data_IF_469225769424
#
_entry.id   IF_469225769424
#
_cell.length_a   1.000
_cell.length_b   1.000
_cell.length_c   1.000
_cell.angle_alpha   90.00
_cell.angle_beta   90.00
_cell.angle_gamma   90.00
#
_symmetry.space_group_name_H-M   'P 1'
#
loop_
_entity.id
_entity.type
_entity.pdbx_description
1 polymer ?
#
# COMPACT_ATOMS: atom_id res chain seq x y z
N UNK A 1 25.09 12.23 4.76
CA UNK A 1 24.91 11.39 3.08
C UNK A 1 25.31 11.61 1.71
N UNK A 2 24.94 12.87 1.36
CA UNK A 2 25.35 12.96 -0.23
C UNK A 2 27.38 13.20 0.31
N UNK A 3 27.78 13.62 1.05
CA UNK A 3 28.91 13.79 1.36
C UNK A 3 29.47 12.47 1.53
N UNK A 4 28.81 11.54 2.16
CA UNK A 4 29.35 10.03 2.27
C UNK A 4 29.47 9.50 0.85
N UNK A 5 28.70 10.07 0.41
CA UNK A 5 28.34 9.62 -0.98
C UNK A 5 29.64 10.10 -2.19
N UNK A 6 29.76 11.21 -1.84
CA UNK A 6 30.70 11.77 -2.78
C UNK A 6 32.52 11.43 -2.10
N UNK A 7 32.60 10.98 -0.65
CA UNK A 7 33.67 10.55 -0.37
C UNK A 7 33.74 9.04 -0.73
N UNK A 8 33.06 8.23 -1.19
CA UNK A 8 33.06 7.11 -1.53
C UNK A 8 32.64 6.25 -0.48
N UNK A 9 32.04 6.64 0.77
CA UNK A 9 32.01 5.66 1.85
C UNK A 9 30.82 4.98 2.50
N UNK A 10 29.87 5.38 1.13
CA UNK A 10 28.56 4.65 0.93
C UNK A 10 28.02 5.04 -0.92
N UNK A 11 27.41 3.96 -1.32
CA UNK A 11 26.97 3.56 -2.68
C UNK A 11 25.91 4.56 -3.36
N UNK A 12 25.31 4.51 -1.89
CA UNK A 12 23.86 5.10 -2.47
C UNK A 12 23.11 5.78 -0.80
N UNK A 13 22.21 6.72 -1.10
CA UNK A 13 21.23 6.37 0.20
C UNK A 13 19.79 6.71 -0.71
N UNK A 14 18.60 6.48 0.67
CA UNK A 14 17.25 6.96 0.24
C UNK A 14 17.24 7.97 1.03
N UNK A 15 16.32 9.17 0.59
CA UNK A 15 16.02 10.22 1.09
C UNK A 15 14.76 10.97 0.54
N UNK A 16 13.91 11.30 1.27
CA UNK A 16 12.44 11.61 0.87
C UNK A 16 12.78 12.90 0.18
N UNK A 17 11.64 13.20 -1.00
CA UNK A 17 11.57 13.85 -1.97
C UNK A 17 11.78 15.65 -1.53
N UNK A 18 10.96 15.84 0.04
CA UNK A 18 11.24 17.23 0.32
C UNK A 18 12.29 17.75 0.91
N UNK A 19 13.15 16.79 1.72
CA UNK A 19 14.44 16.98 1.89
C UNK A 19 15.74 17.05 0.75
N UNK A 20 15.20 16.30 -0.33
CA UNK A 20 16.30 16.31 -1.38
C UNK A 20 16.02 17.35 -2.10
N UNK A 21 14.68 18.36 -1.96
CA UNK A 21 14.64 20.14 -3.16
C UNK A 21 15.71 20.72 -1.95
N UNK A 22 15.73 20.64 -1.06
CA UNK A 22 16.70 21.70 0.05
C UNK A 22 18.15 21.59 -0.56
N UNK A 23 18.39 20.29 -1.27
CA UNK A 23 19.98 20.15 -1.69
C UNK A 23 20.22 21.02 -2.73
N UNK A 24 21.11 22.19 -2.36
CA UNK A 24 21.47 22.59 -3.70
C UNK A 24 22.72 21.80 -4.76
N UNK A 25 22.25 20.64 -4.84
CA UNK A 25 23.12 19.52 -5.84
C UNK A 25 21.89 19.13 -7.29
N UNK A 26 22.67 19.52 -8.11
CA UNK A 26 21.57 18.16 -9.45
C UNK A 26 22.60 17.06 -9.85
N UNK A 27 22.49 16.34 -8.99
CA UNK A 27 22.26 14.61 -9.20
C UNK A 27 21.16 14.05 -9.45
N UNK A 28 21.41 13.28 -10.54
CA UNK A 28 20.48 11.94 -11.03
C UNK A 28 19.87 11.51 -9.83
N UNK A 29 18.99 11.11 -9.62
CA UNK A 29 17.96 10.55 -8.75
C UNK A 29 17.07 9.36 -9.88
N UNK A 30 16.94 7.70 -8.51
CA UNK A 30 15.83 7.74 -8.93
C UNK A 30 14.56 7.46 -8.08
N UNK A 31 13.41 7.70 -8.39
CA UNK A 31 12.55 7.63 -7.53
C UNK A 31 11.91 6.09 -7.02
N UNK A 32 12.09 6.27 -5.73
CA UNK A 32 11.22 5.06 -5.11
C UNK A 32 9.84 5.28 -4.78
N UNK A 33 8.85 4.33 -5.48
CA UNK A 33 7.79 5.08 -4.65
C UNK A 33 6.45 4.14 -5.60
N UNK A 34 5.28 4.68 -5.61
CA UNK A 34 4.29 4.01 -5.90
C UNK A 34 3.91 4.80 -7.41
N UNK A 35 4.98 4.74 -8.65
CA UNK A 35 5.35 5.34 -9.63
C UNK A 35 3.54 4.59 -10.25
N UNK A 36 2.95 6.01 -10.58
CA UNK A 36 2.01 6.35 -11.39
C UNK A 36 2.23 6.14 -13.46
N UNK A 37 3.57 5.51 -13.52
CA UNK A 37 3.69 5.67 -14.82
C UNK A 37 3.62 4.61 -15.91
N UNK A 38 3.83 4.45 -17.21
CA UNK A 38 3.33 3.93 -18.30
C UNK A 38 2.99 2.08 -17.67
N UNK A 39 2.29 1.55 -17.80
CA UNK A 39 2.20 -0.04 -17.44
C UNK A 39 2.96 -1.14 -18.39
N UNK A 40 3.64 -0.45 -19.08
CA UNK A 40 4.85 -1.59 -19.94
C UNK A 40 6.08 -1.74 -18.86
N UNK A 41 6.57 -0.84 -18.10
CA UNK A 41 7.08 -0.61 -17.20
C UNK A 41 6.98 -0.96 -15.11
N UNK A 42 5.35 -1.08 -14.73
CA UNK A 42 4.92 -1.49 -13.51
C UNK A 42 5.58 -2.27 -12.91
N UNK A 43 6.23 -3.69 -13.61
CA UNK A 43 6.57 -5.21 -13.44
C UNK A 43 8.01 -4.92 -13.28
N UNK A 44 8.56 -3.70 -13.42
CA UNK A 44 10.31 -3.55 -13.57
C UNK A 44 10.93 -2.88 -12.41
N UNK A 45 9.42 -2.23 -10.85
CA UNK A 45 10.36 -1.15 -10.24
C UNK A 45 9.66 -1.86 -8.86
N UNK A 46 10.27 -2.01 -7.99
CA UNK A 46 10.36 -2.46 -6.68
C UNK A 46 9.46 -1.27 -6.11
N UNK A 47 7.94 -1.38 -6.11
CA UNK A 47 7.34 -0.93 -4.95
C UNK A 47 7.87 -0.71 -3.26
N UNK A 48 7.85 0.43 -2.93
CA UNK A 48 8.68 1.16 -1.98
C UNK A 48 7.15 1.66 -1.14
N UNK A 49 6.88 1.64 -0.08
CA UNK A 49 5.87 2.18 0.75
C UNK A 49 6.32 2.70 1.73
N UNK A 50 6.40 4.22 1.94
CA UNK A 50 6.91 5.29 2.79
C UNK A 50 6.74 4.20 4.11
N UNK A 51 7.44 4.94 4.75
CA UNK A 51 7.32 4.74 6.48
C UNK A 51 5.61 6.04 6.68
N UNK A 52 5.51 5.25 7.79
CA UNK A 52 4.20 6.29 8.13
C UNK A 52 4.10 7.36 8.40
N UNK A 53 3.09 7.65 7.45
CA UNK A 53 2.69 9.93 7.72
C UNK A 53 4.16 10.56 7.18
N UNK A 54 4.49 9.94 6.29
CA UNK A 54 5.51 10.58 5.66
C UNK A 54 4.83 11.56 4.10
N UNK A 55 5.24 12.65 3.90
CA UNK A 55 5.03 13.20 2.94
C UNK A 55 3.60 14.45 2.93
N UNK A 56 2.77 14.10 4.42
CA UNK A 56 2.15 15.56 4.65
C UNK A 56 2.76 16.42 5.07
N UNK A 57 2.38 17.92 5.69
CA UNK A 57 2.48 18.55 5.73
C UNK A 57 1.54 19.32 7.01
N UNK A 58 1.52 19.25 8.38
CA UNK A 58 0.92 19.19 9.15
C UNK A 58 1.04 20.80 10.09
N UNK A 59 -0.37 21.91 10.08
CA UNK A 59 -0.16 23.10 10.39
C UNK A 59 -0.86 22.69 12.15
N UNK A 60 0.06 23.07 13.28
CA UNK A 60 0.27 22.61 14.59
C UNK A 60 -0.40 24.01 15.45
N UNK A 61 -1.83 24.26 15.80
CA UNK A 61 -2.23 25.57 16.13
C UNK A 61 -2.32 25.04 17.68
N UNK A 62 -2.12 26.65 18.46
CA UNK A 62 -3.11 26.27 19.69
C UNK A 62 -4.89 26.01 19.72
N UNK A 63 -5.49 25.68 20.55
CA UNK A 63 -7.37 25.48 21.07
C UNK A 63 -7.75 26.95 20.46
N UNK A 64 -8.79 26.77 20.00
CA UNK A 64 -9.12 28.21 19.89
C UNK A 64 -8.50 28.96 18.47
N UNK A 65 -7.47 28.37 17.88
CA UNK A 65 -7.27 29.28 16.42
C UNK A 65 -8.74 29.29 15.34
N UNK A 66 -8.65 30.56 14.81
CA UNK A 66 -9.59 30.39 13.93
C UNK A 66 -9.51 29.78 12.31
N UNK A 67 -9.55 28.39 12.47
CA UNK A 67 -9.91 27.10 11.31
C UNK A 67 -10.07 28.06 10.06
N UNK A 68 -11.27 28.41 9.94
CA UNK A 68 -11.70 29.08 9.10
C UNK A 68 -10.82 30.17 8.58
N UNK A 69 -10.05 30.65 8.55
CA UNK A 69 -8.99 31.56 8.28
C UNK A 69 -7.90 30.66 7.04
N UNK A 70 -7.86 29.31 7.70
CA UNK A 70 -6.53 28.47 6.77
C UNK A 70 -7.86 27.44 5.74
N UNK A 71 -9.04 27.25 6.14
CA UNK A 71 -9.75 26.43 5.02
C UNK A 71 -9.16 25.93 3.58
N UNK A 72 -9.02 27.57 3.06
CA UNK A 72 -8.47 26.88 1.30
C UNK A 72 -7.33 26.82 1.45
N UNK A 73 -6.24 26.82 2.35
CA UNK A 73 -5.19 25.63 2.22
C UNK A 73 -4.84 24.49 2.66
N UNK A 74 -5.88 23.76 3.02
CA UNK A 74 -6.34 22.53 3.35
C UNK A 74 -7.04 21.55 2.12
N UNK A 75 -6.34 20.43 1.98
CA UNK A 75 -6.55 19.71 0.85
C UNK A 75 -7.66 18.27 1.43
N UNK A 76 -8.81 18.53 1.49
CA UNK A 76 -9.75 17.91 2.22
C UNK A 76 -9.14 16.38 1.99
N UNK A 77 -9.13 15.99 0.68
CA UNK A 77 -8.46 14.44 0.30
C UNK A 77 -7.11 13.90 1.40
N UNK A 78 -6.02 15.07 1.17
CA UNK A 78 -5.03 15.08 2.21
C UNK A 78 -5.48 14.77 3.52
N UNK A 79 -6.61 15.58 4.17
CA UNK A 79 -7.05 15.65 5.38
C UNK A 79 -7.29 13.93 5.51
N UNK A 80 -8.20 13.77 4.74
CA UNK A 80 -8.71 12.37 4.97
C UNK A 80 -7.56 11.13 5.24
N UNK A 81 -6.64 11.31 3.89
CA UNK A 81 -6.07 10.31 3.83
C UNK A 81 -5.16 10.57 5.41
N UNK A 82 -4.70 11.29 5.99
CA UNK A 82 -4.01 11.79 6.97
C UNK A 82 -4.82 10.96 7.68
N UNK A 83 -5.88 11.20 7.99
CA UNK A 83 -6.84 10.73 9.41
C UNK A 83 -7.04 9.45 9.26
N UNK A 84 -7.48 8.85 8.06
CA UNK A 84 -7.06 7.21 7.77
C UNK A 84 -5.37 6.47 8.34
N UNK A 85 -4.22 7.46 7.89
CA UNK A 85 -3.09 6.60 7.56
C UNK A 85 -2.62 6.62 9.65
N UNK A 86 -2.53 7.95 10.34
CA UNK A 86 -2.90 7.96 11.63
C UNK A 86 -3.19 7.51 12.66
N UNK A 87 -4.63 6.49 12.16
CA UNK A 87 -5.64 6.09 12.86
C UNK A 87 -4.90 4.29 12.73
N UNK A 88 -4.71 4.09 11.68
CA UNK A 88 -3.95 3.23 11.70
C UNK A 88 -2.26 2.63 12.50
N UNK A 89 -1.73 3.61 12.08
CA UNK A 89 -0.23 3.76 12.62
C UNK A 89 -0.34 4.22 14.59
N UNK A 90 -1.34 4.72 14.58
CA UNK A 90 -1.61 4.91 16.49
C UNK A 90 -1.96 3.34 16.53
N UNK A 91 -2.51 2.20 16.29
CA UNK A 91 -3.01 1.16 16.41
C UNK A 91 -1.79 0.14 16.55
N UNK A 92 -1.05 0.48 15.80
CA UNK A 92 0.12 -0.57 15.58
C UNK A 92 1.29 -0.72 16.54
N UNK A 93 1.69 -1.52 17.44
CA UNK A 93 2.66 -1.78 17.84
C UNK A 93 4.36 -1.09 17.19
N UNK A 94 4.91 -0.18 18.49
CA UNK A 94 6.54 -0.03 18.52
C UNK A 94 7.28 -0.99 17.70
N UNK A 95 7.17 -2.20 18.11
CA UNK A 95 8.11 -2.72 16.84
C UNK A 95 7.70 -2.69 15.59
N UNK A 96 6.56 -2.43 15.54
CA UNK A 96 5.92 -3.06 14.07
C UNK A 96 5.67 -1.53 13.26
N UNK A 97 5.79 -0.12 13.67
CA UNK A 97 5.81 0.70 13.15
C UNK A 97 7.43 1.44 12.75
N UNK A 98 8.30 0.63 13.06
CA UNK A 98 9.78 0.98 12.81
C UNK A 98 9.98 -0.23 11.16
N UNK A 99 9.06 -0.91 11.59
CA UNK A 99 9.20 -1.98 10.09
C UNK A 99 7.97 -2.25 8.94
N UNK A 100 7.47 -1.00 9.70
CA UNK A 100 5.92 -0.95 8.47
C UNK A 100 6.37 0.15 7.33
N UNK A 101 5.93 -0.37 6.17
CA UNK A 101 5.10 0.84 5.24
C UNK A 101 4.30 1.17 5.04
N UNK A 102 3.20 2.11 5.42
CA UNK A 102 1.83 2.69 5.19
C UNK A 102 1.69 3.85 4.34
N UNK A 103 0.58 3.83 3.44
CA UNK A 103 0.26 4.72 2.49
C UNK A 103 -1.23 4.72 2.37
N UNK A 104 -1.43 5.82 2.39
CA UNK A 104 -3.39 5.68 1.97
C UNK A 104 -3.18 7.28 1.13
N UNK A 105 -3.87 6.72 -0.16
CA UNK A 105 -4.67 7.71 -1.43
C UNK A 105 -6.00 7.63 -1.47
N UNK A 106 -6.12 8.64 -2.10
CA UNK A 106 -7.48 8.87 -2.87
C UNK A 106 -7.21 8.83 -4.36
N UNK A 107 -8.02 7.78 -4.61
CA UNK A 107 -7.94 7.23 -6.44
C UNK A 107 -9.39 7.25 -7.22
N UNK A 108 -9.23 7.66 -8.40
CA UNK A 108 -10.37 7.56 -8.95
C UNK A 108 -10.67 6.03 -9.36
N UNK A 109 -11.60 5.70 -9.47
CA UNK A 109 -12.38 4.17 -9.71
C UNK A 109 -11.53 3.52 -11.00
N UNK A 110 -11.62 5.09 -12.10
CA UNK A 110 -11.12 4.58 -13.68
C UNK A 110 -9.99 4.42 -13.87
N UNK A 111 -8.96 5.11 -12.46
CA UNK A 111 -7.43 4.69 -12.47
C UNK A 111 -7.43 3.30 -12.10
N UNK A 112 -7.89 3.52 -11.04
CA UNK A 112 -7.72 1.87 -10.44
C UNK A 112 -7.98 0.70 -11.47
N UNK A 113 -9.03 0.73 -12.22
CA UNK A 113 -9.71 0.03 -13.32
C UNK A 113 -8.53 -0.55 -13.87
N UNK A 114 -8.13 0.85 -14.82
CA UNK A 114 -7.26 0.89 -16.12
C UNK A 114 -6.11 0.07 -15.41
N UNK A 115 -5.33 -0.07 -14.08
CA UNK A 115 -4.00 -0.84 -13.26
C UNK A 115 -4.75 -2.24 -13.36
N UNK A 116 -6.22 -2.99 -13.11
CA UNK A 116 -6.63 -3.87 -12.78
C UNK A 116 -6.57 -4.84 -14.37
N UNK A 117 -6.96 -3.79 -15.21
CA UNK A 117 -7.45 -4.35 -16.53
C UNK A 117 -6.51 -5.32 -17.43
N UNK A 118 -5.05 -4.46 -17.31
CA UNK A 118 -4.19 -5.10 -17.31
C UNK A 118 -3.39 -6.35 -16.29
N UNK A 119 -3.52 -6.39 -15.46
CA UNK A 119 -3.09 -7.40 -14.58
C UNK A 119 -3.83 -8.36 -14.47
N UNK A 120 -5.63 -8.01 -14.60
CA UNK A 120 -6.45 -9.36 -14.79
C UNK A 120 -5.62 -10.51 -15.96
N UNK A 121 -4.76 -9.88 -16.93
CA UNK A 121 -4.44 -10.84 -18.37
C UNK A 121 -2.96 -12.09 -17.59
N UNK A 122 -2.61 -11.62 -16.09
CA UNK A 122 -1.85 -12.89 -15.17
C UNK A 122 -2.01 -12.73 -14.12
N UNK A 123 -3.04 -12.41 -13.33
CA UNK A 123 -3.09 -12.80 -11.71
C UNK A 123 -3.78 -12.14 -10.49
N UNK A 124 -4.34 -10.64 -10.35
CA UNK A 124 -5.00 -10.16 -9.38
C UNK A 124 -5.92 -9.49 -9.29
N UNK A 125 -6.86 -10.81 -9.95
CA UNK A 125 -8.32 -10.36 -9.89
C UNK A 125 -9.04 -10.34 -8.32
N UNK A 126 -8.25 -10.71 -7.47
CA UNK A 126 -8.54 -11.09 -5.59
C UNK A 126 -8.32 -9.93 -4.64
N UNK A 127 -7.65 -8.55 -5.32
CA UNK A 127 -7.32 -7.65 -4.17
C UNK A 127 -8.48 -6.64 -4.37
N UNK A 128 -9.50 -6.43 -5.14
CA UNK A 128 -10.41 -5.66 -4.85
C UNK A 128 -11.87 -6.56 -4.38
N UNK A 129 -12.23 -6.38 -3.24
CA UNK A 129 -13.25 -7.19 -2.44
C UNK A 129 -14.86 -6.85 -2.68
N UNK A 130 -14.61 -6.55 -4.33
CA UNK A 130 -16.01 -6.45 -4.65
C UNK A 130 -15.93 -6.93 -6.31
N UNK A 131 -16.25 -7.94 -6.86
CA UNK A 131 -16.22 -8.80 -8.44
C UNK A 131 -17.01 -7.54 -9.57
N UNK A 132 -15.62 -6.22 -9.55
CA UNK A 132 -16.32 -5.16 -9.91
C UNK A 132 -15.48 -5.31 -11.74
N UNK A 133 -15.21 -6.22 -11.99
CA UNK A 133 -14.82 -6.47 -13.18
C UNK A 133 -15.54 -7.87 -14.06
N UNK A 134 -16.59 -7.75 -15.18
CA UNK A 134 -17.37 -9.11 -15.36
C UNK A 134 -16.62 -9.14 -16.60
N UNK A 135 -16.26 -10.26 -17.38
CA UNK A 135 -16.07 -10.68 -18.99
C UNK A 135 -17.05 -10.12 -19.46
N UNK A 136 -16.55 -9.49 -20.17
CA UNK A 136 -17.70 -8.67 -21.65
C UNK A 136 -17.71 -9.99 -22.43
N UNK A 137 -18.79 -10.16 -23.42
CA UNK A 137 -19.05 -11.18 -23.81
C UNK A 137 -18.47 -10.60 -25.32
N UNK A 138 -18.12 -9.32 -26.12
CA UNK A 138 -17.81 -8.94 -27.03
C UNK A 138 -15.68 -9.67 -26.69
N UNK A 139 -15.30 -10.35 -27.36
CA UNK A 139 -13.62 -10.32 -27.54
C UNK A 139 -12.74 -9.23 -28.08
N UNK A 140 -12.28 -8.65 -27.99
CA UNK A 140 -10.78 -7.71 -28.15
C UNK A 140 -10.86 -8.23 -29.70
N UNK A 141 -9.75 -7.38 -30.80
CA UNK A 141 -9.68 -7.63 -31.55
C UNK A 141 -8.14 -8.86 -32.02
N UNK A 142 -7.56 -8.94 -30.73
CA UNK A 142 -6.79 -9.77 -30.14
C UNK A 142 -7.20 -11.04 -29.71
N UNK A 143 -8.26 -11.42 -29.58
CA UNK A 143 -9.09 -12.59 -29.17
C UNK A 143 -8.91 -12.91 -27.48
N UNK A 144 -8.65 -11.34 -27.04
CA UNK A 144 -8.66 -11.86 -25.48
C UNK A 144 -9.82 -11.32 -24.95
N UNK A 145 -10.38 -11.49 -23.68
CA UNK A 145 -11.81 -11.05 -23.21
C UNK A 145 -11.60 -9.45 -22.84
N UNK A 146 -12.51 -9.18 -23.11
CA UNK A 146 -12.27 -7.68 -22.42
C UNK A 146 -13.33 -7.80 -21.18
N UNK A 147 -12.52 -6.98 -20.26
CA UNK A 147 -13.18 -7.05 -18.51
C UNK A 147 -13.65 -5.50 -18.79
N UNK A 148 -15.06 -4.98 -18.23
CA UNK A 148 -15.79 -4.39 -17.93
C UNK A 148 -16.27 -4.07 -16.87
N UNK A 149 -16.47 -2.90 -15.73
CA UNK A 149 -16.94 -2.89 -14.65
C UNK A 149 -18.58 -3.30 -14.92
N UNK A 150 -19.09 -4.35 -13.65
CA UNK A 150 -19.92 -4.34 -12.89
C UNK A 150 -20.90 -3.12 -13.05
N UNK A 151 -21.86 -3.20 -13.23
CA UNK A 151 -23.21 -2.46 -12.92
C UNK A 151 -23.47 -2.13 -11.48
N UNK A 152 -22.98 -2.83 -10.59
CA UNK A 152 -23.04 -2.73 -8.94
C UNK A 152 -22.23 -2.12 -8.67
N UNK A 153 -21.16 -1.52 -9.21
CA UNK A 153 -19.84 -0.42 -8.79
C UNK A 153 -20.23 0.50 -8.51
N UNK A 154 -19.94 0.97 -7.35
CA UNK A 154 -20.07 2.26 -6.91
C UNK A 154 -19.45 3.03 -7.15
N UNK A 155 -20.20 4.32 -7.68
CA UNK A 155 -19.21 4.90 -8.44
C UNK A 155 -18.09 5.84 -7.69
N UNK A 156 -17.81 6.63 -8.30
CA UNK A 156 -16.67 8.15 -7.14
C UNK A 156 -15.08 7.21 -7.15
N UNK A 157 -14.69 8.55 -6.18
CA UNK A 157 -13.21 8.17 -5.79
C UNK A 157 -13.38 6.90 -4.81
N UNK A 158 -12.44 6.14 -4.71
CA UNK A 158 -11.77 4.97 -3.64
C UNK A 158 -10.44 5.51 -2.74
N UNK A 159 -10.49 5.57 -1.52
CA UNK A 159 -9.44 5.50 -0.42
C UNK A 159 -9.02 4.04 -1.09
N UNK A 160 -7.49 4.07 -1.25
CA UNK A 160 -6.40 3.24 -0.87
C UNK A 160 -5.46 3.01 -0.46
N UNK A 161 -5.54 2.07 0.53
CA UNK A 161 -5.10 1.98 2.08
C UNK A 161 -3.67 0.75 1.45
N UNK A 162 -2.04 0.80 1.80
CA UNK A 162 -1.52 0.11 1.07
C UNK A 162 -0.60 0.11 2.46
N UNK A 163 -0.59 -1.38 3.06
CA UNK A 163 0.40 -1.62 3.91
C UNK A 163 1.34 -3.02 3.75
N UNK A 164 2.69 -2.47 4.27
CA UNK A 164 3.31 -3.67 4.16
C UNK A 164 4.56 -3.79 5.46
N UNK A 165 5.06 -4.93 5.88
CA UNK A 165 5.77 -5.21 6.75
C UNK A 165 7.38 -5.90 6.28
N UNK A 166 8.20 -5.01 6.85
CA UNK A 166 9.59 -5.81 6.30
C UNK A 166 10.03 -6.74 7.51
N UNK A 167 10.71 -8.04 7.02
CA UNK A 167 11.74 -8.97 8.14
C UNK A 167 13.03 -7.72 7.92
N UNK A 168 13.76 -8.63 9.26
CA UNK A 168 15.18 -8.17 9.24
C UNK A 168 16.11 -8.72 8.06
N UNK A 169 15.55 -9.33 7.11
CA UNK A 169 16.70 -9.04 6.21
C UNK A 169 16.16 -8.49 5.25
N UNK A 170 15.03 -7.40 5.19
CA UNK A 170 14.50 -6.06 4.54
C UNK A 170 13.84 -7.02 3.01
N UNK A 171 13.47 -8.21 3.18
CA UNK A 171 12.58 -8.84 2.10
C UNK A 171 10.82 -8.29 2.61
N UNK A 172 9.90 -8.57 2.31
CA UNK A 172 8.47 -7.73 2.62
C UNK A 172 7.65 -9.13 2.76
N UNK A 173 7.47 -9.34 4.53
CA UNK A 173 7.14 -10.39 5.05
C UNK A 173 5.40 -10.41 4.75
N UNK A 174 4.71 -9.10 4.68
CA UNK A 174 3.28 -9.10 4.65
C UNK A 174 2.80 -7.60 3.66
N UNK A 175 2.34 -7.96 2.48
CA UNK A 175 1.59 -6.99 2.00
C UNK A 175 0.07 -6.81 1.88
N UNK A 176 -0.66 -6.22 2.45
CA UNK A 176 -1.53 -5.44 2.14
C UNK A 176 -2.46 -4.45 1.63
N UNK A 177 -3.45 -4.25 1.09
CA UNK A 177 -4.00 -3.53 0.34
C UNK A 177 -5.34 -3.55 0.38
N UNK A 178 -5.99 -2.48 1.07
CA UNK A 178 -7.66 -1.93 1.14
C UNK A 178 -8.24 -1.04 0.23
N UNK A 179 -9.24 -1.41 -0.70
CA UNK A 179 -9.70 -0.48 -1.45
C UNK A 179 -11.33 -0.09 -1.34
N UNK A 180 -11.68 1.35 -0.70
CA UNK A 180 -13.08 1.31 -0.21
C UNK A 180 -13.25 2.43 -0.55
N UNK A 181 -14.81 2.82 -1.47
CA UNK A 181 -15.57 4.14 -1.69
C UNK A 181 -15.22 5.17 -0.58
N UNK A 182 -15.19 6.33 -1.07
CA UNK A 182 -15.83 7.39 -0.45
C UNK A 182 -17.25 7.71 0.32
N UNK A 183 -17.64 7.30 -1.16
CA UNK A 183 -19.14 7.24 -0.94
C UNK A 183 -19.95 7.01 0.30
N UNK A 184 -20.76 7.63 1.25
CA UNK A 184 -21.32 6.76 2.40
C UNK A 184 -20.16 6.47 3.71
N UNK A 185 -19.01 6.64 3.58
CA UNK A 185 -18.03 7.12 4.65
C UNK A 185 -17.34 5.38 4.72
N UNK A 186 -17.65 4.48 3.85
CA UNK A 186 -17.97 3.30 3.80
C UNK A 186 -16.34 2.75 3.97
N UNK A 187 -14.83 3.85 3.63
CA UNK A 187 -13.87 3.62 4.24
C UNK A 187 -13.59 3.86 5.58
N UNK A 188 -14.15 4.40 6.53
CA UNK A 188 -13.97 4.40 7.93
C UNK A 188 -14.51 3.11 8.30
N UNK A 189 -15.56 2.35 8.07
CA UNK A 189 -15.43 1.27 8.47
C UNK A 189 -14.40 0.48 7.96
N UNK A 190 -14.07 0.70 6.74
CA UNK A 190 -12.84 -0.35 5.64
C UNK A 190 -11.75 -0.47 6.64
N UNK A 191 -11.33 0.82 6.87
CA UNK A 191 -10.41 1.10 7.85
C UNK A 191 -10.24 0.58 9.30
N UNK A 192 -11.12 0.68 10.26
CA UNK A 192 -11.45 -0.48 11.41
C UNK A 192 -11.45 -2.16 11.02
N UNK A 193 -11.63 -2.46 9.83
CA UNK A 193 -11.50 -3.85 9.23
C UNK A 193 -10.10 -4.22 9.30
N UNK A 194 -9.78 -2.92 8.89
CA UNK A 194 -8.33 -3.47 8.11
C UNK A 194 -7.16 -3.79 8.92
N UNK A 195 -7.65 -2.64 10.15
CA UNK A 195 -6.91 -2.95 11.35
C UNK A 195 -6.85 -3.93 12.33
N UNK A 196 -8.03 -4.65 12.18
CA UNK A 196 -8.18 -6.09 12.69
C UNK A 196 -7.54 -7.19 12.00
N UNK A 197 -7.56 -6.93 10.28
CA UNK A 197 -7.01 -7.85 9.65
C UNK A 197 -5.46 -7.89 9.88
N UNK A 198 -4.74 -6.57 9.72
CA UNK A 198 -3.24 -6.53 10.25
C UNK A 198 -3.08 -7.59 11.31
N UNK A 199 -3.79 -7.01 12.96
CA UNK A 199 -3.37 -7.66 13.74
C UNK A 199 -3.69 -9.12 13.74
N UNK A 200 -4.74 -9.79 13.32
CA UNK A 200 -4.97 -10.70 13.32
C UNK A 200 -3.47 -11.78 12.48
N UNK A 201 -3.40 -11.16 11.28
CA UNK A 201 -2.35 -11.63 10.39
C UNK A 201 -0.91 -11.63 10.99
N UNK A 202 -0.94 -9.89 11.96
CA UNK A 202 0.76 -10.51 12.64
C UNK A 202 0.99 -11.72 13.49
N UNK A 203 -0.32 -11.56 14.14
CA UNK A 203 -0.59 -12.58 15.22
C UNK A 203 -0.27 -14.27 14.81
N UNK A 204 -1.04 -14.15 13.33
CA UNK A 204 -0.61 -15.75 12.68
C UNK A 204 0.57 -15.38 12.21
N UNK A 205 0.99 -15.07 11.59
CA UNK A 205 2.54 -14.90 11.09
C UNK A 205 3.75 -15.10 11.96
N UNK A 206 3.09 -14.71 13.79
CA UNK A 206 3.87 -14.99 15.05
C UNK A 206 4.33 -16.30 15.47
N UNK A 207 2.68 -16.58 15.15
CA UNK A 207 2.88 -18.04 15.58
C UNK A 207 3.44 -19.28 15.03
N UNK A 208 4.06 -20.48 15.61
CA UNK A 208 4.54 -21.75 15.41
C UNK A 208 3.35 -22.44 14.44
N UNK A 209 3.78 -22.72 13.41
CA UNK A 209 2.73 -23.75 12.71
C UNK A 209 3.21 -25.80 12.97
N UNK A 210 2.25 -25.84 13.62
CA UNK A 210 2.52 -27.35 13.38
C UNK A 210 2.42 -28.41 12.34
N UNK A 211 2.63 -29.19 12.67
CA UNK A 211 2.80 -30.55 11.55
C UNK A 211 1.79 -31.04 11.21
N UNK A 212 1.58 -30.69 9.69
CA UNK A 212 0.10 -30.60 9.19
C UNK A 212 -0.38 -32.23 9.20
N UNK A 213 -1.03 -33.02 9.95
CA UNK A 213 -1.70 -33.68 9.95
C UNK A 213 -2.23 -35.02 8.58
N UNK A 214 -2.19 -33.46 7.43
CA UNK A 214 -2.93 -34.51 6.26
C UNK A 214 -1.72 -33.83 5.42
N UNK A 215 -1.10 -34.94 4.72
CA UNK A 215 -0.40 -34.75 3.88
C UNK A 215 -1.58 -34.82 2.50
N UNK A 216 -0.37 -33.44 1.77
CA UNK A 216 -1.03 -32.67 0.46
C UNK A 216 -0.20 -33.51 -0.67
N UNK A 217 -1.05 -34.53 -1.63
CA UNK A 217 -0.05 -35.14 -2.59
C UNK A 217 0.53 -34.19 -3.74
N UNK A 218 2.04 -34.27 -3.83
CA UNK A 218 2.36 -33.09 -4.78
C UNK A 218 3.21 -31.68 -4.06
N UNK A 219 3.11 -31.66 -2.65
CA UNK A 219 4.14 -31.06 -2.20
C UNK A 219 5.22 -31.51 -1.75
N UNK A 220 6.60 -30.84 -1.47
CA UNK A 220 7.87 -31.45 -0.82
C UNK A 220 7.24 -32.25 0.99
N UNK A 221 8.05 -33.09 1.33
CA UNK A 221 7.99 -33.73 2.78
C UNK A 221 7.68 -32.31 3.68
N UNK A 222 8.49 -31.69 3.45
CA UNK A 222 8.92 -30.30 4.74
C UNK A 222 7.99 -29.29 4.60
N UNK A 223 6.80 -29.61 3.89
CA UNK A 223 5.61 -28.97 3.20
C UNK A 223 4.90 -29.18 4.62
N UNK A 224 5.01 -30.44 5.29
CA UNK A 224 4.47 -30.79 6.33
C UNK A 224 4.29 -30.73 7.75
N UNK A 225 5.99 -30.81 7.18
CA UNK A 225 6.72 -30.28 8.31
C UNK A 225 6.21 -29.33 9.54
N UNK A 226 6.53 -28.96 11.20
CA UNK A 226 6.50 -27.90 11.60
C UNK A 226 7.72 -26.87 11.39
N UNK A 227 7.08 -25.67 11.30
CA UNK A 227 7.59 -24.48 11.35
C UNK A 227 7.53 -23.15 12.26
N UNK A 228 8.95 -23.02 12.66
CA UNK A 228 8.62 -21.72 13.60
C UNK A 228 7.88 -20.42 12.64
N UNK A 229 7.28 -19.52 13.02
CA UNK A 229 6.25 -18.14 12.48
C UNK A 229 7.36 -17.31 11.76
N UNK A 230 7.00 -16.77 10.45
CA UNK A 230 7.74 -16.45 9.50
C UNK A 230 7.94 -14.61 9.73
N UNK A 231 7.35 -14.24 10.83
CA UNK A 231 6.95 -12.70 11.42
C UNK A 231 8.54 -12.96 12.82
N UNK A 232 9.07 -12.25 12.89
CA UNK A 232 10.04 -12.55 14.16
C UNK A 232 9.81 -10.68 14.51
N UNK A 233 9.04 -10.36 15.69
CA UNK A 233 9.14 -8.89 15.78
C UNK A 233 10.38 -8.85 17.45
#
# INVERSE_FOLDING_TARGET
>A
LEQLRNEKLIDGYVISRGKFSQIKSRVRRHTLGMQREKPSQEFERSKFISPPLEGFTVLVSREGFPITMISDLNDIAAQTCYHIENAIYESLSDELRQISGLFVEQKKLSTILKQYVKLIDESYALKIGENYLIPSAKKGRDSRTKWSPSKDVIPGPRICIYFEVLSENSDVSLEMVRIEPISESKFERGKNVFIQEIKFLVDLLQQDHDELKRVISGLPEEYNSAKPGLLKL
#
